data_IF_970348446022
#
_entry.id   IF_970348446022
#
_cell.length_a   1.000
_cell.length_b   1.000
_cell.length_c   1.000
_cell.angle_alpha   90.00
_cell.angle_beta   90.00
_cell.angle_gamma   90.00
#
_symmetry.space_group_name_H-M   'P 1'
#
loop_
_entity.id
_entity.type
_entity.pdbx_description
1 polymer ?
#
# COMPACT_ATOMS: atom_id res chain seq x y z
N UNK A 1 37.44 -23.47 9.82
CA UNK A 1 35.93 -23.25 9.80
C UNK A 1 35.19 -22.33 9.50
N UNK A 2 34.72 -21.93 8.70
CA UNK A 2 33.98 -21.28 8.35
C UNK A 2 32.44 -21.72 8.75
N UNK A 3 32.15 -20.47 10.08
CA UNK A 3 30.98 -20.50 10.53
C UNK A 3 29.37 -20.04 9.53
N UNK A 4 29.06 -20.35 8.94
CA UNK A 4 28.06 -20.10 7.88
C UNK A 4 27.17 -19.49 8.76
N UNK A 5 27.42 -18.20 8.75
CA UNK A 5 26.06 -17.42 10.16
C UNK A 5 24.62 -17.47 9.66
N UNK A 6 24.37 -18.10 10.53
CA UNK A 6 22.45 -18.62 10.54
C UNK A 6 22.20 -17.04 9.55
N UNK A 7 21.35 -17.26 8.68
CA UNK A 7 20.58 -16.02 8.40
C UNK A 7 19.48 -15.88 9.17
N UNK A 8 19.14 -14.96 10.52
CA UNK A 8 17.59 -15.08 11.13
C UNK A 8 16.96 -14.82 9.53
N UNK A 9 15.71 -15.61 9.69
CA UNK A 9 14.87 -15.87 8.73
C UNK A 9 13.88 -14.81 9.17
N UNK A 10 14.33 -13.47 8.65
CA UNK A 10 13.89 -11.79 8.93
C UNK A 10 12.34 -11.92 8.19
N UNK A 11 11.11 -12.19 8.59
CA UNK A 11 10.37 -12.12 8.19
C UNK A 11 9.63 -10.67 7.40
N UNK A 12 9.77 -10.87 6.23
CA UNK A 12 9.33 -9.84 5.19
C UNK A 12 8.07 -9.09 5.47
N UNK A 13 7.75 -7.85 5.95
CA UNK A 13 6.80 -7.26 6.46
C UNK A 13 6.19 -6.96 4.62
N UNK A 14 4.91 -6.49 4.92
CA UNK A 14 4.01 -6.20 3.68
C UNK A 14 2.82 -5.31 4.52
N UNK A 15 2.93 -4.04 3.17
CA UNK A 15 1.98 -3.07 3.87
C UNK A 15 1.10 -2.90 2.38
N UNK A 16 -0.10 -2.93 2.26
CA UNK A 16 -1.06 -2.37 1.58
C UNK A 16 -1.39 -1.34 1.78
N UNK A 17 -1.42 -0.38 0.67
CA UNK A 17 -2.39 1.24 1.07
C UNK A 17 -3.55 1.11 0.37
N UNK A 18 -4.57 1.10 0.89
CA UNK A 18 -5.80 1.13 -0.40
C UNK A 18 -6.57 2.61 -0.59
N UNK A 19 -6.65 2.98 -1.48
CA UNK A 19 -6.89 4.76 -1.84
C UNK A 19 -8.38 4.68 -2.59
N UNK A 20 -9.60 5.70 -1.98
CA UNK A 20 -10.61 5.43 -2.75
C UNK A 20 -10.93 7.02 -3.11
N UNK A 21 -11.00 7.28 -4.15
CA UNK A 21 -11.19 8.76 -4.98
C UNK A 21 -12.76 9.30 -4.58
N UNK A 22 -13.64 8.32 -4.39
CA UNK A 22 -14.73 8.85 -4.19
C UNK A 22 -15.16 9.37 -2.61
N UNK A 23 -14.20 8.89 -1.56
CA UNK A 23 -14.18 8.91 -0.33
C UNK A 23 -15.06 7.86 0.44
N UNK A 24 -15.80 8.27 1.33
CA UNK A 24 -16.90 7.23 2.00
C UNK A 24 -18.30 8.29 2.42
N UNK A 25 -19.51 7.11 2.81
CA UNK A 25 -20.35 7.78 3.07
C UNK A 25 -20.09 7.81 4.52
N UNK A 26 -19.80 9.12 5.32
CA UNK A 26 -19.68 8.96 6.73
C UNK A 26 -20.34 8.28 7.47
N UNK A 27 -21.94 8.77 7.42
CA UNK A 27 -22.79 8.39 8.21
C UNK A 27 -22.92 6.39 8.32
N UNK A 28 -22.46 5.72 7.28
CA UNK A 28 -22.59 4.42 7.36
C UNK A 28 -20.94 4.02 7.46
N UNK A 29 -20.06 4.91 7.59
CA UNK A 29 -18.87 4.11 7.59
C UNK A 29 -18.63 4.34 8.97
N UNK A 30 -18.49 5.43 9.77
CA UNK A 30 -17.82 6.10 10.78
C UNK A 30 -18.51 5.23 12.24
N UNK A 31 -17.98 4.84 13.01
CA UNK A 31 -19.07 4.78 14.45
C UNK A 31 -19.15 6.41 14.99
N UNK A 32 -20.21 6.11 16.03
CA UNK A 32 -20.33 6.83 16.78
C UNK A 32 -19.60 7.30 17.66
N UNK A 33 -19.28 8.97 17.56
CA UNK A 33 -18.51 9.39 17.78
C UNK A 33 -17.88 9.78 19.67
N UNK A 34 -19.55 8.90 20.20
CA UNK A 34 -19.57 8.56 21.82
C UNK A 34 -19.41 7.30 21.78
N UNK A 35 -18.74 6.24 21.46
CA UNK A 35 -18.43 5.19 21.75
C UNK A 35 -16.87 5.35 21.13
N UNK A 36 -16.43 6.01 21.87
CA UNK A 36 -14.88 5.82 21.78
C UNK A 36 -13.70 4.51 22.27
N UNK A 37 -12.60 4.08 21.88
CA UNK A 37 -12.05 3.20 22.23
C UNK A 37 -12.79 1.72 21.15
N UNK A 38 -12.61 0.32 22.40
CA UNK A 38 -12.61 -0.82 21.73
C UNK A 38 -14.28 -1.41 21.63
N UNK A 39 -15.07 -0.75 22.33
CA UNK A 39 -16.33 -1.10 22.29
C UNK A 39 -17.81 -0.12 21.61
N UNK A 40 -17.00 0.07 20.29
CA UNK A 40 -18.14 0.91 19.52
C UNK A 40 -18.70 0.00 18.51
N UNK A 41 -20.01 0.33 18.67
CA UNK A 41 -20.80 -0.58 17.42
C UNK A 41 -20.24 -0.55 15.90
N UNK A 42 -20.02 -1.59 15.06
CA UNK A 42 -19.23 -1.60 14.37
C UNK A 42 -20.15 -1.13 13.00
N UNK A 43 -19.96 -0.09 11.80
CA UNK A 43 -20.51 0.57 10.80
C UNK A 43 -20.92 -0.19 9.99
N UNK A 44 -21.94 0.23 9.41
CA UNK A 44 -22.63 -1.07 8.23
C UNK A 44 -21.61 -1.29 6.93
N UNK A 45 -21.20 -0.29 6.76
CA UNK A 45 -19.76 -1.05 5.68
C UNK A 45 -18.90 -1.71 6.07
N UNK A 46 -18.61 -1.46 7.57
CA UNK A 46 -18.04 -2.44 7.76
C UNK A 46 -17.64 -3.39 8.69
N UNK A 47 -19.31 -3.92 8.45
CA UNK A 47 -19.26 -5.27 9.25
C UNK A 47 -19.02 -6.61 8.64
N UNK A 48 -18.26 -6.40 7.39
CA UNK A 48 -17.00 -7.42 6.88
C UNK A 48 -16.16 -7.76 8.00
N UNK A 49 -15.70 -6.47 8.57
CA UNK A 49 -14.27 -6.48 9.32
C UNK A 49 -14.89 -6.74 11.12
N UNK A 50 -15.51 -7.24 11.05
CA UNK A 50 -16.23 -7.33 12.56
C UNK A 50 -15.56 -8.23 13.05
N UNK A 51 -15.01 -9.51 12.59
CA UNK A 51 -14.61 -10.67 12.79
C UNK A 51 -12.65 -10.50 12.64
N UNK A 52 -12.02 -9.32 12.43
CA UNK A 52 -11.08 -8.38 12.61
C UNK A 52 -10.95 -7.58 13.37
N UNK A 53 -12.29 -7.22 14.28
CA UNK A 53 -12.12 -6.26 15.13
C UNK A 53 -10.97 -5.94 15.85
N UNK A 54 -9.94 -6.64 16.74
CA UNK A 54 -8.97 -6.76 17.33
C UNK A 54 -7.96 -6.18 16.12
N UNK A 55 -8.36 -6.42 14.87
CA UNK A 55 -6.51 -6.03 14.28
C UNK A 55 -6.87 -4.88 13.55
N UNK A 56 -8.28 -4.18 13.75
CA UNK A 56 -8.75 -3.09 13.31
C UNK A 56 -8.52 -1.69 14.03
N UNK A 57 -8.05 -0.74 13.26
CA UNK A 57 -8.28 0.79 14.21
C UNK A 57 -8.58 1.57 13.27
N UNK A 58 -9.70 2.31 13.24
CA UNK A 58 -10.64 3.48 13.14
C UNK A 58 -10.60 4.61 13.12
N UNK A 59 -9.31 5.36 13.17
CA UNK A 59 -9.42 7.12 12.78
C UNK A 59 -10.86 7.89 12.25
N UNK A 60 -11.16 8.85 13.12
CA UNK A 60 -12.00 9.49 12.28
C UNK A 60 -11.22 11.03 12.70
N UNK A 61 -12.07 12.23 12.11
CA UNK A 61 -11.84 13.16 12.39
C UNK A 61 -10.06 13.68 12.40
N UNK A 62 -9.74 12.97 11.56
CA UNK A 62 -8.11 13.66 11.07
C UNK A 62 -8.44 14.10 9.74
N UNK A 63 -7.95 15.38 10.22
CA UNK A 63 -7.84 16.59 8.57
C UNK A 63 -6.51 16.64 8.39
N UNK A 64 -6.14 17.03 6.95
CA UNK A 64 -4.54 17.46 6.43
C UNK A 64 -4.95 19.29 6.01
N UNK A 65 -6.08 19.43 6.29
CA UNK A 65 -6.09 20.85 5.86
C UNK A 65 -6.16 21.19 4.71
N UNK A 66 -6.89 20.21 3.79
CA UNK A 66 -6.61 20.30 2.06
C UNK A 66 -8.13 19.58 1.98
N UNK A 67 -9.05 20.23 1.67
CA UNK A 67 -10.65 19.89 0.98
C UNK A 67 -10.16 19.89 -0.20
N UNK A 68 -11.12 19.00 -1.16
CA UNK A 68 -10.55 19.12 -2.93
C UNK A 68 -11.36 17.90 -3.50
N UNK A 69 -11.88 16.93 -2.50
CA UNK A 69 -12.37 15.71 -3.47
C UNK A 69 -11.25 15.21 -4.40
N UNK A 70 -11.05 14.94 -5.36
CA UNK A 70 -10.28 14.26 -6.31
C UNK A 70 -8.80 14.73 -6.47
N UNK A 71 -8.34 16.04 -5.33
CA UNK A 71 -7.28 16.51 -5.44
C UNK A 71 -6.96 16.12 -4.26
N UNK A 72 -7.45 15.68 -3.25
CA UNK A 72 -7.06 14.61 -2.57
C UNK A 72 -6.19 13.79 -2.59
N UNK A 73 -6.16 13.23 -3.33
CA UNK A 73 -5.65 11.60 -3.64
C UNK A 73 -3.82 11.88 -3.23
N UNK A 74 -3.28 13.22 -4.26
CA UNK A 74 -1.89 13.05 -4.08
C UNK A 74 -1.35 13.41 -3.03
N UNK A 75 -2.63 13.50 -1.71
CA UNK A 75 -1.89 14.11 -0.48
C UNK A 75 -2.02 12.81 0.82
N UNK A 76 -2.75 11.87 -0.01
CA UNK A 76 -3.64 10.89 0.79
C UNK A 76 -2.57 9.86 1.57
N UNK A 77 -0.90 9.54 0.94
CA UNK A 77 0.21 9.18 1.68
C UNK A 77 1.03 9.60 2.35
N UNK A 78 1.10 10.98 2.10
CA UNK A 78 2.24 11.87 2.25
C UNK A 78 1.78 13.27 2.93
N UNK A 79 0.04 13.80 3.06
CA UNK A 79 0.12 14.78 4.30
C UNK A 79 0.57 16.00 3.26
N UNK A 80 1.65 16.36 2.07
CA UNK A 80 1.68 17.37 1.65
C UNK A 80 1.58 17.32 0.28
N UNK A 81 1.04 18.83 -0.14
CA UNK A 81 0.18 18.56 -1.32
C UNK A 81 2.03 19.21 -2.46
N UNK A 82 1.93 18.18 -3.51
CA UNK A 82 2.93 18.44 -4.03
C UNK A 82 3.48 19.51 -4.38
N UNK A 83 2.87 20.87 -4.80
CA UNK A 83 3.14 22.13 -4.76
C UNK A 83 4.26 22.47 -3.66
N UNK A 84 4.07 21.95 -2.57
CA UNK A 84 4.77 22.41 -1.02
C UNK A 84 5.51 21.55 -0.86
N UNK A 85 5.54 20.56 -1.54
CA UNK A 85 7.36 19.74 -1.25
C UNK A 85 8.45 20.54 -0.89
N UNK A 86 8.60 21.66 -1.98
CA UNK A 86 9.90 22.44 -1.44
C UNK A 86 9.94 22.54 -0.18
N UNK A 87 9.41 23.24 0.79
CA UNK A 87 9.38 23.80 2.24
C UNK A 87 9.70 22.50 3.18
N UNK A 88 9.20 21.35 2.51
CA UNK A 88 9.67 20.10 3.59
C UNK A 88 11.00 19.20 3.09
N UNK A 89 11.64 18.72 4.31
CA UNK A 89 13.12 18.09 4.11
C UNK A 89 12.70 16.50 3.33
N UNK A 90 11.79 16.41 3.66
CA UNK A 90 11.48 14.72 2.83
C UNK A 90 10.75 15.20 1.63
N UNK A 91 10.24 16.17 0.92
CA UNK A 91 9.65 16.65 0.37
C UNK A 91 7.90 16.31 0.37
N UNK A 92 7.46 15.47 -0.52
CA UNK A 92 6.29 14.54 -0.27
C UNK A 92 6.19 13.00 -0.95
N UNK A 93 7.26 12.76 0.10
CA UNK A 93 7.78 11.32 -0.14
C UNK A 93 6.43 10.98 0.24
N UNK A 94 5.73 9.54 -0.10
CA UNK A 94 4.64 8.93 0.27
C UNK A 94 5.10 7.88 1.14
N UNK A 95 3.70 7.33 2.08
CA UNK A 95 4.27 6.31 3.22
C UNK A 95 4.50 5.17 2.54
N UNK A 96 4.53 4.95 1.34
CA UNK A 96 4.68 3.65 0.52
C UNK A 96 5.66 3.43 -0.29
N UNK A 97 6.55 4.58 -0.20
CA UNK A 97 7.98 5.12 -0.47
C UNK A 97 8.79 5.23 -0.04
N UNK A 98 8.36 5.77 1.40
CA UNK A 98 9.14 5.79 2.65
C UNK A 98 9.67 4.00 3.21
N UNK A 99 8.69 3.10 3.29
CA UNK A 99 8.54 2.08 3.63
C UNK A 99 9.52 1.16 2.59
N UNK A 100 9.50 1.10 1.31
CA UNK A 100 10.15 1.00 -0.02
C UNK A 100 11.59 0.95 0.25
N UNK A 101 12.26 2.52 1.01
CA UNK A 101 13.04 2.49 0.97
C UNK A 101 14.07 2.06 2.34
N UNK A 102 13.05 1.88 3.21
CA UNK A 102 13.76 0.91 4.56
C UNK A 102 13.47 -0.68 4.24
N UNK A 103 12.45 -1.26 3.61
CA UNK A 103 12.29 -2.38 3.71
C UNK A 103 12.50 -3.15 2.59
N UNK A 104 12.41 -2.54 1.42
CA UNK A 104 12.33 -2.76 -0.27
C UNK A 104 13.66 -3.79 -0.74
N UNK A 105 14.55 -3.57 -0.55
CA UNK A 105 15.67 -4.11 -0.63
C UNK A 105 15.38 -5.78 -0.01
N UNK A 106 14.42 -6.33 0.51
CA UNK A 106 14.26 -7.63 1.57
C UNK A 106 13.32 -8.19 0.34
N UNK A 107 13.26 -7.58 -0.95
CA UNK A 107 11.80 -8.43 -1.65
C UNK A 107 12.38 -7.94 -3.41
N UNK A 108 11.60 -9.19 -4.19
CA UNK A 108 11.78 -8.62 -5.66
C UNK A 108 11.24 -7.50 -5.98
N UNK A 109 10.17 -6.79 -5.47
CA UNK A 109 9.45 -5.97 -6.15
C UNK A 109 9.38 -4.93 -4.62
N UNK A 110 10.22 -3.73 -4.25
CA UNK A 110 10.86 -2.70 -3.68
C UNK A 110 9.29 -2.31 -2.94
N UNK A 111 8.66 -1.62 -4.53
CA UNK A 111 7.07 -1.21 -3.76
C UNK A 111 6.30 -1.14 -5.61
N UNK A 112 5.17 -1.53 -5.01
CA UNK A 112 3.77 -1.94 -6.34
C UNK A 112 2.92 -0.65 -5.91
N UNK A 113 2.54 0.02 -7.50
CA UNK A 113 1.72 1.45 -7.48
C UNK A 113 0.57 0.67 -8.30
N UNK A 114 -0.74 0.53 -7.66
CA UNK A 114 -1.21 -0.40 -8.67
C UNK A 114 -2.74 0.77 -9.10
N UNK A 115 -3.06 1.16 -10.43
CA UNK A 115 -4.40 1.46 -10.65
C UNK A 115 -5.01 1.00 -11.05
N UNK A 116 -6.33 0.81 -11.03
CA UNK A 116 -7.45 0.32 -11.40
C UNK A 116 -7.88 0.91 -12.92
N UNK A 117 -7.68 1.82 -13.06
CA UNK A 117 -8.18 2.93 -14.44
C UNK A 117 -6.80 3.52 -14.33
N UNK A 118 -6.96 4.63 -15.17
CA UNK A 118 -6.08 5.50 -15.07
C UNK A 118 -5.20 6.03 -13.72
N UNK A 119 -3.75 6.56 -14.62
CA UNK A 119 -2.52 7.58 -13.51
C UNK A 119 -3.36 7.66 -12.10
N UNK A 120 -2.37 6.30 -11.59
CA UNK A 120 -2.66 6.81 -10.12
C UNK A 120 -1.95 7.91 -9.12
N UNK A 121 -1.67 8.95 -8.50
CA UNK A 121 -1.27 10.00 -8.33
C UNK A 121 -0.97 9.82 -6.75
N UNK A 122 -1.16 8.50 -6.55
CA UNK A 122 -0.73 8.25 -4.56
C UNK A 122 0.94 8.29 -4.35
N UNK A 123 1.70 7.55 -5.14
CA UNK A 123 2.95 7.60 -4.53
C UNK A 123 4.25 8.33 -5.20
N UNK A 124 4.88 9.08 -4.37
CA UNK A 124 5.90 9.95 -4.79
C UNK A 124 7.00 9.72 -4.10
N UNK A 125 8.07 9.75 -4.98
CA UNK A 125 9.61 9.78 -4.11
C UNK A 125 9.86 10.53 -3.62
N UNK A 126 11.02 10.89 -2.77
CA UNK A 126 11.77 11.75 -2.00
C UNK A 126 12.18 13.36 -2.54
N UNK A 127 12.39 12.79 -3.95
CA UNK A 127 12.78 14.06 -4.97
C UNK A 127 11.24 14.84 -5.46
N UNK A 128 9.97 14.22 -5.22
CA UNK A 128 8.69 14.63 -5.33
C UNK A 128 8.91 14.24 -6.99
N UNK A 129 9.29 13.13 -7.39
CA UNK A 129 8.66 12.39 -8.42
C UNK A 129 7.36 11.56 -8.44
N UNK A 130 6.55 11.22 -9.09
CA UNK A 130 5.26 10.50 -9.20
C UNK A 130 5.78 9.23 -9.62
N UNK A 131 5.83 8.24 -8.65
CA UNK A 131 5.83 6.70 -9.13
C UNK A 131 4.76 6.11 -10.26
N UNK A 132 5.13 5.91 -11.20
CA UNK A 132 4.08 5.70 -12.07
C UNK A 132 3.57 4.38 -11.43
N UNK A 133 1.86 4.40 -11.72
CA UNK A 133 1.28 3.06 -12.09
C UNK A 133 1.00 2.10 -12.74
N UNK A 134 0.81 1.03 -12.38
CA UNK A 134 0.75 0.00 -13.77
C UNK A 134 -0.73 -0.94 -13.42
N UNK A 135 -1.27 -1.31 -14.56
CA UNK A 135 -2.19 -1.64 -14.71
C UNK A 135 -1.90 -3.25 -14.13
N UNK A 136 -3.15 -3.55 -13.49
CA UNK A 136 -2.98 -5.17 -12.73
C UNK A 136 -2.76 -6.32 -13.90
N UNK A 137 -3.15 -6.24 -15.03
CA UNK A 137 -2.31 -7.09 -15.79
C UNK A 137 -0.91 -7.35 -16.05
N UNK A 138 -0.49 -5.73 -16.06
CA UNK A 138 1.01 -5.52 -15.96
C UNK A 138 1.45 -5.87 -14.57
N UNK A 139 1.34 -5.54 -13.44
CA UNK A 139 1.26 -5.92 -12.56
C UNK A 139 1.20 -7.97 -12.16
N UNK A 140 0.48 -8.79 -12.69
CA UNK A 140 0.39 -10.06 -12.45
C UNK A 140 1.22 -10.56 -13.48
N UNK A 141 1.83 -9.82 -14.87
CA UNK A 141 2.81 -10.71 -15.71
C UNK A 141 4.11 -10.14 -14.97
N UNK A 142 4.53 -8.96 -14.44
CA UNK A 142 5.96 -8.53 -13.75
C UNK A 142 5.91 -10.16 -12.39
N UNK A 143 5.14 -9.87 -11.99
CA UNK A 143 5.25 -10.73 -10.77
C UNK A 143 5.35 -12.84 -11.06
N UNK A 144 4.30 -12.93 -12.82
CA UNK A 144 4.15 -14.55 -12.21
C UNK A 144 5.13 -14.58 -13.66
N UNK A 145 4.90 -13.95 -14.91
CA UNK A 145 6.18 -14.38 -16.00
C UNK A 145 7.23 -13.51 -16.52
N UNK A 146 7.14 -12.70 -16.30
CA UNK A 146 8.64 -11.29 -16.23
C UNK A 146 9.78 -12.04 -15.58
N UNK A 147 10.46 -12.85 -15.95
CA UNK A 147 11.90 -13.97 -15.68
C UNK A 147 12.84 -12.85 -16.08
N UNK A 148 13.90 -12.50 -15.33
CA UNK A 148 15.00 -12.31 -16.18
C UNK A 148 15.32 -13.19 -17.58
N UNK A 149 15.96 -12.66 -18.83
CA UNK A 149 15.85 -12.94 -20.05
C UNK A 149 16.13 -14.42 -20.25
N UNK A 150 17.12 -14.84 -19.47
CA UNK A 150 17.97 -16.55 -18.93
C UNK A 150 17.63 -17.41 -18.95
N UNK A 151 16.22 -17.68 -18.19
CA UNK A 151 15.29 -18.53 -17.91
C UNK A 151 14.38 -18.94 -18.54
N UNK A 152 14.28 -19.92 -19.26
CA UNK A 152 13.05 -20.48 -19.89
C UNK A 152 12.05 -21.43 -18.44
N UNK A 153 11.53 -20.89 -18.12
CA UNK A 153 11.04 -21.69 -17.05
C UNK A 153 9.82 -22.40 -17.52
N UNK A 154 9.64 -23.62 -17.26
CA UNK A 154 8.72 -24.51 -17.40
C UNK A 154 7.25 -24.18 -16.88
N UNK A 155 6.65 -24.42 -17.86
CA UNK A 155 5.37 -24.00 -17.53
C UNK A 155 4.71 -24.68 -16.26
N UNK A 156 5.23 -26.02 -15.89
CA UNK A 156 5.01 -26.35 -14.55
C UNK A 156 5.86 -25.75 -13.06
N UNK A 157 6.85 -24.94 -13.67
CA UNK A 157 7.52 -24.17 -12.33
C UNK A 157 6.68 -22.73 -12.29
N UNK A 158 6.07 -22.26 -13.30
CA UNK A 158 5.19 -21.34 -13.30
C UNK A 158 4.06 -21.57 -12.64
N UNK A 159 3.21 -22.74 -12.45
CA UNK A 159 2.26 -23.17 -11.89
C UNK A 159 2.95 -22.66 -10.34
N UNK A 160 3.61 -23.80 -10.00
CA UNK A 160 3.85 -24.08 -8.53
C UNK A 160 4.41 -22.96 -7.85
N UNK A 161 5.07 -21.68 -8.79
CA UNK A 161 5.25 -20.08 -8.28
C UNK A 161 4.18 -19.40 -7.87
N UNK A 162 2.99 -20.06 -9.03
CA UNK A 162 1.52 -19.28 -8.64
C UNK A 162 0.93 -19.71 -7.37
N UNK A 163 1.08 -21.00 -6.99
CA UNK A 163 0.51 -21.70 -5.58
C UNK A 163 1.30 -20.88 -4.57
N UNK A 164 3.06 -20.67 -4.78
CA UNK A 164 3.34 -20.34 -3.51
C UNK A 164 2.69 -18.92 -3.15
N UNK A 165 2.19 -18.21 -3.71
CA UNK A 165 2.10 -16.60 -3.60
C UNK A 165 0.55 -16.33 -3.16
N UNK A 166 -0.12 -17.81 -3.55
CA UNK A 166 -1.51 -17.96 -2.93
C UNK A 166 -1.70 -18.69 -1.75
N UNK A 167 -0.51 -19.21 -1.18
CA UNK A 167 -0.64 -19.97 -0.05
C UNK A 167 -0.23 -19.18 1.59
N UNK A 168 0.38 -18.08 1.09
CA UNK A 168 0.69 -17.09 2.45
C UNK A 168 -0.54 -16.30 3.34
#
# INVERSE_FOLDING_TARGET
>A
GLQAAQKANKTVKRIVCLSNNYGVYQKAFFPDVNQPGKNYDMPETLKALEKHRKDVTLFQNLDHGFTGGHQGVPVFLSGVRPILAHNYAEGNISLDQKLAEHHGSATRFPSMTLGVRERNLLSFTRTGVQVPSIDMRAAYRAMFFEDTPDKKISQADRFKRQNSILDV
#
